data_IF_053254610993
#
_entry.id   IF_053254610993
#
_cell.length_a   1.000
_cell.length_b   1.000
_cell.length_c   1.000
_cell.angle_alpha   90.00
_cell.angle_beta   90.00
_cell.angle_gamma   90.00
#
_symmetry.space_group_name_H-M   'P 1'
#
loop_
_entity.id
_entity.type
_entity.pdbx_description
1 polymer ?
#
# COMPACT_ATOMS: atom_id res chain seq x y z
N UNK A 1 12.92 -19.31 4.90
CA UNK A 1 11.78 -17.97 6.18
C UNK A 1 10.69 -17.54 5.30
N UNK A 2 10.93 -16.17 3.78
CA UNK A 2 9.71 -15.71 3.48
C UNK A 2 8.53 -16.32 3.30
N UNK A 3 8.37 -17.36 2.43
CA UNK A 3 7.21 -18.56 2.81
C UNK A 3 6.24 -18.23 3.92
N UNK A 4 6.85 -18.65 4.75
CA UNK A 4 6.53 -19.43 5.86
C UNK A 4 5.63 -17.75 7.03
N UNK A 5 6.17 -16.91 6.67
CA UNK A 5 6.02 -15.82 7.23
C UNK A 5 4.76 -15.35 6.80
N UNK A 6 4.92 -15.01 5.21
CA UNK A 6 3.89 -14.26 4.28
C UNK A 6 2.24 -15.51 4.53
N UNK A 7 2.44 -16.51 4.73
CA UNK A 7 0.62 -17.56 4.97
C UNK A 7 0.69 -17.38 6.54
N UNK A 8 1.57 -17.19 7.15
CA UNK A 8 1.20 -16.98 8.59
C UNK A 8 0.04 -15.78 8.52
N UNK A 9 1.39 -14.67 8.70
CA UNK A 9 0.39 -12.99 8.57
C UNK A 9 -0.80 -12.99 8.05
N UNK A 10 -0.93 -13.68 6.91
CA UNK A 10 -2.68 -13.71 6.67
C UNK A 10 -3.64 -13.99 7.46
N UNK A 11 -3.36 -15.33 7.93
CA UNK A 11 -4.00 -15.30 8.73
C UNK A 11 -4.14 -14.97 9.95
N UNK A 12 -3.31 -14.46 10.84
CA UNK A 12 -3.07 -13.63 11.96
C UNK A 12 -3.94 -12.05 11.23
N UNK A 13 -3.71 -11.87 9.94
CA UNK A 13 -4.15 -10.29 9.90
C UNK A 13 -6.08 -11.00 9.97
N UNK A 14 -6.35 -11.90 9.23
CA UNK A 14 -7.73 -12.20 8.91
C UNK A 14 -8.80 -12.15 10.75
N UNK A 15 -8.07 -13.47 11.56
CA UNK A 15 -8.14 -13.72 12.68
C UNK A 15 -8.51 -12.62 13.21
N UNK A 16 -7.84 -11.67 13.45
CA UNK A 16 -7.58 -10.51 14.43
C UNK A 16 -8.73 -9.09 13.94
N UNK A 17 -8.81 -9.21 12.25
CA UNK A 17 -9.94 -8.23 11.80
C UNK A 17 -11.35 -8.28 11.61
N UNK A 18 -11.39 -9.63 11.74
CA UNK A 18 -12.65 -10.88 11.33
C UNK A 18 -13.27 -10.92 12.99
N UNK A 19 -12.65 -10.97 14.10
CA UNK A 19 -12.87 -10.91 15.28
C UNK A 19 -12.95 -9.71 15.86
N UNK A 20 -12.02 -9.04 15.89
CA UNK A 20 -11.80 -7.86 16.14
C UNK A 20 -13.59 -7.01 15.53
N UNK A 21 -14.04 -6.98 14.44
CA UNK A 21 -15.32 -6.24 13.64
C UNK A 21 -16.74 -7.38 14.62
N UNK A 22 -16.71 -8.66 14.46
CA UNK A 22 -17.60 -8.98 15.18
C UNK A 22 -17.84 -8.65 16.56
N UNK A 23 -16.68 -8.39 17.80
CA UNK A 23 -17.01 -8.27 18.39
C UNK A 23 -17.55 -6.64 19.05
N UNK A 24 -17.10 -6.18 18.00
CA UNK A 24 -17.25 -5.02 17.97
C UNK A 24 -18.95 -4.43 17.70
N UNK A 25 -18.75 -5.35 16.26
CA UNK A 25 -20.44 -5.15 16.03
C UNK A 25 -21.78 -6.08 16.97
N UNK A 26 -21.09 -6.97 18.39
CA UNK A 26 -21.21 -7.82 19.18
C UNK A 26 -22.00 -6.94 20.31
N UNK A 27 -21.09 -5.56 20.56
CA UNK A 27 -21.17 -4.57 21.77
C UNK A 27 -21.81 -3.20 21.35
N UNK A 28 -21.36 -3.23 19.88
CA UNK A 28 -22.30 -1.43 19.84
C UNK A 28 -23.05 -2.25 18.59
N UNK A 29 -24.61 -1.14 19.22
CA UNK A 29 -25.58 -1.40 17.96
C UNK A 29 -25.48 -0.70 16.90
N UNK A 30 -25.91 -0.84 15.68
CA UNK A 30 -25.45 -0.08 14.30
C UNK A 30 -26.21 1.56 14.25
N UNK A 31 -27.19 1.46 15.08
CA UNK A 31 -28.21 3.22 15.27
C UNK A 31 -27.41 3.97 16.45
N UNK A 32 -26.27 3.86 16.48
CA UNK A 32 -25.91 4.49 17.67
C UNK A 32 -25.52 5.68 17.64
N UNK A 33 -25.68 6.85 17.98
CA UNK A 33 -25.53 8.12 17.03
C UNK A 33 -24.33 8.74 17.58
N UNK A 34 -23.18 7.99 18.49
CA UNK A 34 -21.75 8.42 18.19
C UNK A 34 -21.24 7.20 16.94
N UNK A 35 -21.78 6.40 15.97
CA UNK A 35 -21.65 5.67 15.05
C UNK A 35 -21.90 6.43 14.03
N UNK A 36 -23.04 7.53 14.11
CA UNK A 36 -23.88 8.30 12.76
C UNK A 36 -23.41 9.38 13.08
N UNK A 37 -22.73 10.05 13.71
CA UNK A 37 -22.77 11.57 13.63
C UNK A 37 -20.71 11.33 13.05
N UNK A 38 -20.64 11.27 11.64
CA UNK A 38 -19.15 11.24 11.11
C UNK A 38 -18.81 12.54 11.07
N UNK A 39 -18.38 13.09 12.25
CA UNK A 39 -17.07 14.31 12.20
C UNK A 39 -15.93 13.77 11.39
N UNK A 40 -15.42 12.97 11.55
CA UNK A 40 -14.14 11.89 10.94
C UNK A 40 -13.23 12.10 11.92
N UNK A 41 -13.39 12.67 13.19
CA UNK A 41 -12.48 12.27 14.44
C UNK A 41 -12.07 11.23 15.07
N UNK A 42 -10.57 10.69 15.60
CA UNK A 42 -10.67 9.91 15.84
C UNK A 42 -10.44 8.98 17.16
N UNK A 43 -11.90 10.30 17.66
CA UNK A 43 -12.29 10.31 19.12
C UNK A 43 -14.08 9.52 18.95
N UNK A 44 -14.19 8.67 17.44
CA UNK A 44 -15.59 8.33 17.42
C UNK A 44 -15.08 7.25 16.79
N UNK A 45 -13.76 6.23 16.92
CA UNK A 45 -13.48 4.83 16.68
C UNK A 45 -14.59 3.98 17.37
N UNK A 46 -15.12 2.86 16.84
CA UNK A 46 -15.76 2.20 17.67
C UNK A 46 -15.22 1.79 18.71
N UNK A 47 -13.81 1.17 18.83
CA UNK A 47 -13.01 0.72 19.85
C UNK A 47 -13.31 2.04 20.83
N UNK A 48 -12.61 3.04 21.10
CA UNK A 48 -12.87 3.92 21.62
C UNK A 48 -14.57 4.18 22.54
N UNK A 49 -15.70 3.77 21.36
CA UNK A 49 -17.09 3.92 21.98
C UNK A 49 -17.15 2.56 23.07
N UNK A 50 -16.46 1.64 22.78
CA UNK A 50 -16.29 0.65 23.31
C UNK A 50 -16.22 0.72 24.98
N UNK A 51 -15.11 1.29 25.11
CA UNK A 51 -14.43 1.22 26.04
C UNK A 51 -15.24 2.72 27.17
N UNK A 52 -16.06 3.73 26.34
CA UNK A 52 -16.69 4.66 26.94
C UNK A 52 -18.37 4.34 27.81
N UNK A 53 -18.61 3.17 26.89
CA UNK A 53 -20.01 2.16 27.30
C UNK A 53 -19.44 1.28 28.63
N UNK A 54 -18.43 1.17 28.05
CA UNK A 54 -17.71 0.43 29.80
C UNK A 54 -17.26 1.26 30.99
N UNK A 55 -17.51 2.49 30.92
CA UNK A 55 -17.53 3.22 31.71
C UNK A 55 -15.84 3.96 32.30
N UNK A 56 -15.28 3.67 31.22
CA UNK A 56 -13.52 3.77 31.58
C UNK A 56 -13.65 5.10 31.56
N UNK A 57 -13.20 5.92 32.74
CA UNK A 57 -12.79 7.52 32.85
C UNK A 57 -11.36 7.55 31.67
N UNK A 58 -11.71 8.46 30.76
CA UNK A 58 -10.48 8.84 30.21
C UNK A 58 -10.15 7.76 29.15
N UNK A 59 -11.08 6.84 28.48
CA UNK A 59 -10.94 6.14 27.47
C UNK A 59 -10.48 6.62 26.01
N UNK A 60 -11.15 8.00 25.71
CA UNK A 60 -10.79 7.85 24.50
C UNK A 60 -8.88 8.76 24.57
N UNK A 61 -8.22 9.30 25.59
CA UNK A 61 -7.22 9.57 25.80
C UNK A 61 -6.43 8.78 25.55
N UNK A 62 -6.64 7.55 26.41
CA UNK A 62 -5.99 6.01 26.53
C UNK A 62 -5.72 5.65 24.87
N UNK A 63 -7.05 5.78 24.37
CA UNK A 63 -6.92 5.24 23.32
C UNK A 63 -6.34 6.20 21.65
N UNK A 64 -6.37 7.48 22.21
CA UNK A 64 -5.48 8.17 21.09
C UNK A 64 -4.10 7.81 21.33
N UNK A 65 -3.39 7.61 22.72
CA UNK A 65 -2.30 7.60 22.84
C UNK A 65 -1.52 6.06 22.11
N UNK A 66 -2.71 4.98 22.25
CA UNK A 66 -2.41 3.85 21.92
C UNK A 66 -2.19 3.88 20.56
N UNK A 67 -2.69 4.71 19.68
CA UNK A 67 -3.01 5.09 17.94
C UNK A 67 -1.73 5.60 17.47
N UNK A 68 -1.62 6.41 18.28
CA UNK A 68 -0.63 7.37 18.27
C UNK A 68 0.71 6.77 18.13
N UNK A 69 1.06 5.91 19.19
CA UNK A 69 2.40 5.09 19.55
C UNK A 69 2.36 4.02 18.46
N UNK A 70 1.31 3.45 18.08
CA UNK A 70 1.28 2.22 16.79
C UNK A 70 1.36 3.22 14.95
N UNK A 71 0.38 4.45 15.35
CA UNK A 71 1.08 5.50 13.73
C UNK A 71 2.23 5.57 13.93
N UNK A 72 3.10 6.05 14.57
CA UNK A 72 4.33 6.68 15.42
C UNK A 72 5.48 5.29 14.53
N UNK A 73 5.53 4.10 15.66
CA UNK A 73 6.14 2.66 15.10
C UNK A 73 5.98 2.69 13.98
N UNK A 74 4.64 2.60 12.67
CA UNK A 74 4.69 2.43 11.69
C UNK A 74 5.30 3.32 10.68
N UNK A 75 5.25 4.97 11.37
CA UNK A 75 6.07 5.81 10.18
C UNK A 75 7.32 5.26 10.40
N UNK A 76 8.13 5.25 11.46
CA UNK A 76 9.77 4.90 11.56
C UNK A 76 10.03 3.88 10.52
N UNK A 77 8.96 2.53 10.41
CA UNK A 77 9.14 1.26 9.73
C UNK A 77 9.81 1.67 8.26
N UNK A 78 8.72 2.47 7.88
CA UNK A 78 8.04 2.98 6.66
C UNK A 78 9.42 3.82 5.44
N UNK A 79 9.50 4.96 6.87
CA UNK A 79 10.92 5.85 6.44
C UNK A 79 12.04 4.82 6.25
N UNK A 80 12.40 3.79 7.32
CA UNK A 80 13.73 3.03 7.15
C UNK A 80 13.61 2.25 5.80
N UNK A 81 12.26 1.86 5.57
CA UNK A 81 12.05 1.34 3.91
C UNK A 81 12.20 1.70 2.64
N UNK A 82 11.81 3.29 2.88
CA UNK A 82 11.64 3.88 1.68
C UNK A 82 13.12 4.41 1.71
N UNK A 83 14.24 4.79 2.43
CA UNK A 83 15.54 5.09 2.77
C UNK A 83 16.34 4.37 2.28
N UNK A 84 15.98 2.88 2.71
CA UNK A 84 16.84 1.62 2.10
C UNK A 84 16.17 1.23 0.36
N UNK A 85 15.34 1.69 0.24
CA UNK A 85 14.19 1.21 -1.48
C UNK A 85 15.34 1.97 -2.19
N UNK A 86 15.39 3.43 -2.34
CA UNK A 86 16.53 4.27 -2.28
C UNK A 86 18.01 3.57 -3.00
N UNK A 87 18.60 3.56 -1.56
CA UNK A 87 19.61 3.02 -1.52
C UNK A 87 20.00 1.92 -2.91
N UNK A 88 19.32 1.05 -2.85
CA UNK A 88 19.08 -0.22 -3.60
C UNK A 88 19.06 0.15 -5.00
N UNK A 89 18.29 0.93 -5.68
CA UNK A 89 18.05 1.61 -6.64
C UNK A 89 19.22 2.27 -6.85
N UNK A 90 19.99 3.30 -6.28
CA UNK A 90 21.06 3.67 -6.66
C UNK A 90 22.30 2.73 -6.82
N UNK A 91 22.72 1.56 -5.82
CA UNK A 91 23.33 0.45 -5.91
C UNK A 91 23.20 0.17 -7.04
N UNK A 92 21.95 -0.64 -7.69
CA UNK A 92 21.63 -1.43 -8.82
C UNK A 92 21.95 -0.59 -10.65
N UNK A 93 22.10 1.21 -10.02
CA UNK A 93 22.20 1.98 -11.03
C UNK A 93 21.11 2.17 -11.50
N UNK A 94 20.21 2.31 -11.00
CA UNK A 94 18.44 2.75 -11.33
C UNK A 94 18.93 3.73 -10.78
N UNK A 95 18.77 4.68 -10.12
CA UNK A 95 19.13 5.79 -9.75
C UNK A 95 20.06 6.72 -9.72
N UNK A 96 20.15 7.70 -9.21
CA UNK A 96 21.25 8.54 -8.99
C UNK A 96 22.42 8.21 -7.98
N UNK A 97 23.69 8.16 -8.17
CA UNK A 97 24.87 7.30 -7.68
C UNK A 97 24.73 8.39 -6.31
N UNK A 98 24.81 9.65 -6.53
CA UNK A 98 24.88 10.17 -4.66
C UNK A 98 23.67 9.65 -3.99
N UNK A 99 22.81 9.14 -4.64
CA UNK A 99 21.68 8.45 -3.37
C UNK A 99 21.73 7.15 -2.45
N UNK A 100 23.09 6.44 -3.37
CA UNK A 100 23.51 5.18 -2.77
C UNK A 100 24.77 5.58 -2.17
N UNK A 101 25.10 7.08 -1.31
CA UNK A 101 26.22 7.43 -0.73
C UNK A 101 25.74 7.07 0.94
N UNK A 102 26.64 6.11 1.67
CA UNK A 102 26.11 5.28 3.06
C UNK A 102 27.00 6.63 3.63
N UNK A 103 26.95 7.04 5.06
CA UNK A 103 27.81 7.88 5.75
C UNK A 103 28.30 6.32 6.38
N UNK A 104 29.63 6.78 7.36
CA UNK A 104 30.21 5.64 8.57
C UNK A 104 29.49 4.87 9.33
N UNK A 105 28.03 4.95 9.29
CA UNK A 105 27.35 4.28 10.15
C UNK A 105 26.23 3.66 9.06
N UNK A 106 26.61 3.33 7.97
CA UNK A 106 25.83 2.82 6.78
C UNK A 106 24.73 3.14 6.79
N UNK A 107 24.06 4.77 6.96
CA UNK A 107 22.80 5.18 6.52
C UNK A 107 23.12 6.16 5.49
N UNK A 108 22.28 5.86 4.85
CA UNK A 108 21.88 6.85 3.21
C UNK A 108 21.24 8.25 3.05
N UNK A 109 22.27 9.06 3.69
CA UNK A 109 22.14 10.23 4.28
C UNK A 109 21.44 11.08 3.11
N UNK A 110 21.54 10.94 2.19
CA UNK A 110 20.91 11.64 1.03
C UNK A 110 19.62 11.05 0.41
N UNK A 111 19.41 9.55 0.95
CA UNK A 111 17.56 9.19 0.54
C UNK A 111 16.99 9.70 1.57
N UNK A 112 17.68 9.85 3.06
CA UNK A 112 17.26 10.25 4.10
C UNK A 112 16.28 11.93 3.95
N UNK A 113 17.31 12.68 3.30
CA UNK A 113 17.37 14.03 3.34
C UNK A 113 15.78 13.96 2.28
N UNK A 114 15.97 12.91 0.86
CA UNK A 114 14.44 13.58 -0.13
C UNK A 114 13.42 12.54 0.85
N UNK A 115 13.42 11.81 1.21
CA UNK A 115 12.19 11.10 2.11
C UNK A 115 11.69 12.45 3.27
N UNK A 116 12.73 12.61 3.71
CA UNK A 116 12.51 14.02 4.58
C UNK A 116 11.68 15.42 3.84
N UNK A 117 12.09 15.97 2.92
CA UNK A 117 11.79 16.48 1.95
C UNK A 117 10.23 15.93 1.09
N UNK A 118 10.04 15.27 1.03
CA UNK A 118 8.92 14.25 0.79
C UNK A 118 7.65 14.73 1.49
N UNK A 119 8.14 13.78 2.65
CA UNK A 119 7.19 14.38 4.19
C UNK A 119 6.78 15.23 4.83
N UNK A 120 7.61 16.34 4.12
CA UNK A 120 7.10 18.00 4.29
C UNK A 120 6.14 17.92 3.28
N UNK A 121 5.89 17.82 2.81
CA UNK A 121 4.78 18.15 1.34
C UNK A 121 3.60 17.59 2.25
N UNK A 122 3.56 17.61 3.93
CA UNK A 122 2.32 17.53 4.79
C UNK A 122 2.09 18.32 5.53
N UNK A 123 3.10 19.40 5.29
CA UNK A 123 2.83 20.91 5.33
C UNK A 123 1.62 21.71 4.98
N UNK A 124 1.12 20.95 3.84
CA UNK A 124 0.34 21.68 2.94
C UNK A 124 -1.28 21.74 3.99
N UNK A 125 -1.31 21.38 4.76
CA UNK A 125 -2.82 20.60 5.68
C UNK A 125 -2.30 21.99 6.47
N UNK A 126 -1.08 22.98 6.40
CA UNK A 126 -1.86 24.07 7.21
C UNK A 126 -2.60 25.04 6.65
N UNK A 127 -2.35 25.28 5.08
CA UNK A 127 -3.48 26.08 4.16
C UNK A 127 -4.67 25.81 4.08
N UNK A 128 -4.56 24.29 3.60
CA UNK A 128 -5.97 23.85 3.11
C UNK A 128 -6.83 23.31 3.99
N UNK A 129 -6.16 22.90 5.40
CA UNK A 129 -6.95 22.07 6.02
C UNK A 129 -6.64 20.34 5.96
N UNK A 130 -6.29 20.17 7.36
CA UNK A 130 -5.77 18.67 7.56
C UNK A 130 -6.31 16.98 6.78
N UNK A 131 -7.68 17.57 6.94
CA UNK A 131 -8.66 16.49 6.80
C UNK A 131 -8.66 16.29 5.15
N UNK A 132 -8.69 17.09 4.36
CA UNK A 132 -8.78 17.27 2.34
C UNK A 132 -7.44 16.86 2.26
N UNK A 133 -5.77 17.60 2.73
CA UNK A 133 -4.75 17.01 2.45
C UNK A 133 -4.82 14.98 2.77
N UNK A 134 -5.36 14.78 3.53
CA UNK A 134 -5.28 13.81 4.33
C UNK A 134 -6.01 12.75 3.57
N UNK A 135 -7.11 13.05 2.87
CA UNK A 135 -8.12 12.69 1.51
C UNK A 135 -7.30 12.50 0.44
N UNK A 136 -6.29 13.53 -0.01
CA UNK A 136 -6.00 14.14 -0.81
C UNK A 136 -4.57 12.35 -1.14
N UNK A 137 -4.15 12.63 -0.28
CA UNK A 137 -2.85 11.78 0.20
C UNK A 137 -3.47 9.85 -0.08
N UNK A 138 -4.09 9.71 0.94
CA UNK A 138 -5.10 8.67 0.88
C UNK A 138 -5.32 7.62 -0.69
N UNK A 139 -5.93 8.98 -1.42
CA UNK A 139 -6.13 8.95 -2.80
C UNK A 139 -5.30 8.61 -4.07
N UNK A 140 -3.77 9.16 -4.07
CA UNK A 140 -2.88 9.49 -4.37
C UNK A 140 -2.67 7.61 -3.99
N UNK A 141 -2.20 7.84 -2.78
CA UNK A 141 -1.32 6.29 -2.45
C UNK A 141 -2.53 5.00 -3.05
N UNK A 142 -3.80 4.92 -2.63
CA UNK A 142 -4.87 3.60 -3.44
C UNK A 142 -4.26 3.58 -4.80
N UNK A 143 -4.05 5.06 -5.47
CA UNK A 143 -4.02 4.48 -6.72
C UNK A 143 -2.42 4.07 -7.42
N UNK A 144 -1.45 4.35 -6.55
CA UNK A 144 0.38 4.08 -6.55
C UNK A 144 0.20 2.60 -6.36
N UNK A 145 -0.76 1.74 -5.24
CA UNK A 145 -0.74 0.83 -4.49
C UNK A 145 -1.74 -0.39 -5.97
N UNK A 146 -2.73 0.16 -6.33
CA UNK A 146 -3.07 -0.74 -7.48
C UNK A 146 -2.38 -0.65 -8.25
N UNK A 147 -1.77 0.51 -9.23
CA UNK A 147 -0.82 0.76 -10.30
C UNK A 147 0.55 -0.63 -10.07
N UNK A 148 1.16 -0.52 -8.59
CA UNK A 148 2.40 -1.30 -8.36
C UNK A 148 1.80 -3.30 -8.57
N UNK A 149 0.96 -3.21 -7.71
CA UNK A 149 0.06 -4.56 -7.92
C UNK A 149 -0.04 -5.32 -9.47
N UNK A 150 -0.76 -4.43 -9.93
CA UNK A 150 -0.50 -4.44 -12.16
C UNK A 150 0.99 -5.05 -11.88
N UNK A 151 2.01 -3.90 -12.02
CA UNK A 151 3.09 -4.21 -12.52
C UNK A 151 3.79 -5.15 -11.99
N UNK A 152 3.56 -5.42 -10.65
CA UNK A 152 4.14 -6.72 -9.56
C UNK A 152 3.52 -8.11 -10.67
N UNK A 153 2.20 -8.33 -11.19
CA UNK A 153 1.31 -9.25 -11.58
C UNK A 153 2.26 -9.46 -13.21
N UNK A 154 1.93 -8.00 -14.08
CA UNK A 154 2.75 -8.27 -14.93
C UNK A 154 4.29 -8.60 -15.40
N UNK A 155 4.73 -8.68 -14.01
CA UNK A 155 6.00 -8.82 -13.84
C UNK A 155 6.44 -10.30 -13.73
N UNK A 156 5.84 -10.59 -12.80
CA UNK A 156 5.10 -12.18 -12.89
C UNK A 156 5.07 -13.32 -13.73
N UNK A 157 3.76 -12.74 -14.38
CA UNK A 157 3.73 -13.73 -15.86
C UNK A 157 4.65 -13.68 -16.75
N UNK A 158 5.23 -12.01 -16.79
CA UNK A 158 6.58 -12.46 -18.01
C UNK A 158 7.48 -13.16 -17.53
N UNK A 159 7.78 -13.10 -16.05
CA UNK A 159 9.26 -14.15 -15.61
C UNK A 159 8.43 -15.80 -15.96
N UNK A 160 7.43 -16.20 -15.87
CA UNK A 160 7.14 -17.35 -15.59
C UNK A 160 6.94 -17.57 -17.01
N UNK A 161 6.52 -16.63 -18.35
CA UNK A 161 6.93 -16.92 -19.66
C UNK A 161 8.34 -17.19 -20.03
N UNK A 162 9.25 -16.21 -19.39
CA UNK A 162 10.67 -16.44 -20.03
C UNK A 162 10.95 -17.77 -18.79
N UNK A 163 10.97 -18.24 -18.02
CA UNK A 163 11.07 -19.31 -17.34
C UNK A 163 10.62 -20.80 -17.99
N UNK A 164 9.29 -20.64 -18.54
CA UNK A 164 8.73 -21.83 -19.85
C UNK A 164 9.97 -21.96 -21.00
N UNK A 165 10.10 -20.76 -21.26
CA UNK A 165 10.96 -20.38 -22.88
C UNK A 165 12.30 -21.28 -22.98
N UNK A 166 12.93 -20.93 -21.51
CA UNK A 166 13.94 -21.47 -21.11
C UNK A 166 14.29 -22.82 -20.66
N UNK A 167 13.43 -23.88 -20.88
CA UNK A 167 13.22 -24.59 -20.86
C UNK A 167 12.75 -25.57 -19.03
N UNK A 168 12.69 -24.71 -18.41
CA UNK A 168 13.02 -24.66 -17.11
C UNK A 168 11.95 -25.16 -16.09
N UNK A 169 12.09 -26.33 -15.89
CA UNK A 169 10.84 -26.88 -15.12
C UNK A 169 10.44 -26.21 -13.67
N UNK A 170 8.91 -25.84 -13.71
CA UNK A 170 8.59 -25.21 -12.05
C UNK A 170 8.73 -25.99 -11.03
N UNK A 171 9.29 -27.19 -10.68
CA UNK A 171 9.99 -27.80 -9.70
C UNK A 171 11.07 -27.24 -9.09
N UNK A 172 11.89 -25.88 -9.61
CA UNK A 172 13.39 -25.62 -9.04
C UNK A 172 12.87 -24.41 -8.73
N UNK A 173 11.53 -23.53 -9.18
CA UNK A 173 11.07 -22.50 -8.35
C UNK A 173 11.13 -22.87 -6.81
N UNK A 174 11.43 -21.91 -5.48
CA UNK A 174 11.53 -22.33 -3.94
C UNK A 174 10.10 -22.36 -4.01
N UNK A 175 9.48 -21.31 -4.41
CA UNK A 175 7.90 -21.09 -4.40
C UNK A 175 7.41 -21.05 -5.56
N UNK A 176 5.98 -21.90 -5.76
CA UNK A 176 4.76 -21.94 -6.79
C UNK A 176 3.86 -21.31 -6.24
N UNK A 177 3.12 -20.04 -6.82
CA UNK A 177 2.09 -19.68 -6.31
C UNK A 177 0.64 -20.35 -6.94
N UNK A 178 -0.36 -20.69 -5.92
CA UNK A 178 -1.26 -21.68 -6.03
C UNK A 178 -2.29 -21.23 -6.62
N UNK A 179 -2.18 -20.04 -7.05
CA UNK A 179 -3.70 -19.99 -8.20
C UNK A 179 -3.19 -19.83 -9.82
N UNK A 180 -1.89 -20.14 -9.98
CA UNK A 180 -1.12 -19.32 -10.95
C UNK A 180 -1.94 -20.46 -11.63
N UNK A 181 -2.26 -19.76 -13.29
CA UNK A 181 -1.97 -18.77 -14.13
C UNK A 181 -3.75 -17.75 -13.66
N UNK A 182 -4.68 -18.47 -13.52
CA UNK A 182 -6.37 -17.83 -13.26
C UNK A 182 -6.15 -16.65 -12.03
N UNK A 183 -5.69 -16.84 -10.86
CA UNK A 183 -5.64 -15.98 -9.99
C UNK A 183 -4.51 -14.76 -10.15
N UNK A 184 -3.43 -14.79 -11.56
CA UNK A 184 -2.85 -13.55 -11.83
C UNK A 184 -3.88 -13.05 -12.84
N UNK A 185 -4.62 -13.81 -13.32
CA UNK A 185 -5.49 -12.98 -14.78
C UNK A 185 -6.48 -12.03 -13.81
N UNK A 186 -7.44 -12.73 -12.81
CA UNK A 186 -8.68 -12.14 -11.95
C UNK A 186 -8.10 -10.88 -11.25
N UNK A 187 -6.43 -11.37 -10.51
CA UNK A 187 -5.99 -9.82 -9.79
C UNK A 187 -6.16 -9.05 -10.74
N UNK A 188 -5.45 -9.19 -11.93
CA UNK A 188 -5.21 -7.89 -13.14
C UNK A 188 -6.31 -7.83 -13.76
N UNK A 189 -7.39 -8.22 -13.75
CA UNK A 189 -8.69 -7.73 -13.82
C UNK A 189 -9.19 -7.03 -12.92
N UNK A 190 -9.35 -7.13 -11.97
CA UNK A 190 -10.21 -6.80 -10.63
C UNK A 190 -8.69 -5.16 -10.63
N UNK A 191 -7.97 -5.21 -10.72
CA UNK A 191 -6.63 -4.11 -10.02
C UNK A 191 -7.07 -3.24 -11.79
N UNK A 192 -7.17 -3.56 -12.96
CA UNK A 192 -7.56 -2.59 -14.42
C UNK A 192 -8.80 -2.18 -13.71
N UNK A 193 -10.06 -3.12 -13.55
CA UNK A 193 -11.31 -2.62 -12.94
C UNK A 193 -11.74 -1.33 -12.06
N UNK A 194 -10.52 -1.49 -11.06
CA UNK A 194 -10.38 -0.44 -9.79
C UNK A 194 -10.11 0.81 -10.26
N UNK A 195 -8.67 0.65 -11.47
CA UNK A 195 -8.08 1.67 -12.06
C UNK A 195 -8.97 2.81 -12.87
N UNK A 196 -10.08 1.86 -13.49
CA UNK A 196 -10.95 2.27 -14.79
C UNK A 196 -12.05 3.27 -13.76
N UNK A 197 -12.10 2.34 -13.06
CA UNK A 197 -13.31 3.13 -11.48
C UNK A 197 -12.79 4.51 -11.42
N UNK A 198 -11.93 4.48 -10.88
CA UNK A 198 -10.91 5.55 -9.98
C UNK A 198 -10.90 6.66 -11.29
N UNK A 199 -10.46 6.39 -12.27
CA UNK A 199 -10.07 7.39 -13.72
C UNK A 199 -11.97 8.19 -14.18
N UNK A 200 -13.01 7.21 -14.47
CA UNK A 200 -14.19 7.28 -14.41
C UNK A 200 -15.07 8.13 -13.29
N UNK A 201 -14.58 8.09 -11.87
CA UNK A 201 -15.19 8.90 -10.74
C UNK A 201 -14.60 10.04 -11.26
N UNK A 202 -13.28 10.36 -11.90
CA UNK A 202 -12.88 11.42 -11.35
C UNK A 202 -13.24 12.42 -12.49
N UNK A 203 -13.55 11.87 -13.82
CA UNK A 203 -14.31 12.77 -14.95
C UNK A 203 -15.85 13.14 -14.94
N UNK A 204 -16.54 12.09 -14.30
CA UNK A 204 -17.93 12.39 -14.67
C UNK A 204 -18.82 13.37 -13.84
N UNK A 205 -18.36 14.46 -13.34
CA UNK A 205 -19.21 15.01 -12.68
C UNK A 205 -18.86 16.42 -11.84
N UNK A 206 -18.10 17.47 -12.81
CA UNK A 206 -17.33 18.05 -12.84
C UNK A 206 -18.25 19.08 -11.62
N UNK A 207 -18.28 20.25 -10.77
CA UNK A 207 -18.89 20.61 -9.69
C UNK A 207 -18.99 22.13 -10.46
N UNK A 208 -20.39 21.96 -10.32
CA UNK A 208 -21.19 23.43 -10.79
C UNK A 208 -21.24 24.58 -10.02
N UNK A 209 -20.80 26.06 -10.11
CA UNK A 209 -20.41 26.94 -9.24
C UNK A 209 -22.22 27.67 -9.59
N UNK A 210 -22.67 27.39 -8.04
CA UNK A 210 -24.10 27.74 -7.95
C UNK A 210 -24.44 29.39 -8.17
N UNK A 211 -23.38 30.04 -8.27
CA UNK A 211 -23.64 31.51 -8.55
C UNK A 211 -23.30 32.69 -7.62
N UNK A 212 -23.23 33.65 -7.16
CA UNK A 212 -22.58 34.44 -6.19
C UNK A 212 -23.76 34.56 -5.33
N UNK A 213 -25.22 34.24 -5.32
CA UNK A 213 -26.09 35.02 -4.65
C UNK A 213 -26.44 33.46 -3.93
N UNK A 214 -26.07 32.03 -4.05
CA UNK A 214 -26.07 31.20 -3.43
C UNK A 214 -26.46 31.15 -1.92
N UNK A 215 -27.08 30.22 -1.53
CA UNK A 215 -27.69 30.01 -0.09
C UNK A 215 -25.98 29.77 0.44
N UNK A 216 -25.68 30.01 1.73
CA UNK A 216 -24.57 29.25 2.46
C UNK A 216 -24.37 27.68 2.52
N UNK A 217 -25.31 26.98 2.62
CA UNK A 217 -25.42 25.68 2.59
C UNK A 217 -24.84 24.80 1.11
N UNK A 218 -25.76 25.77 0.10
CA UNK A 218 -25.22 25.23 -1.35
C UNK A 218 -23.87 25.32 -1.58
N UNK A 219 -23.28 26.91 -0.91
CA UNK A 219 -21.52 27.05 -1.57
C UNK A 219 -21.19 25.92 -0.23
N UNK A 220 -21.01 25.77 0.82
CA UNK A 220 -21.02 24.43 1.60
C UNK A 220 -20.45 23.68 0.73
N UNK A 221 -21.83 22.51 0.08
CA UNK A 221 -22.08 21.85 -0.54
C UNK A 221 -21.32 21.89 -2.07
N UNK A 222 -21.30 22.98 -2.63
CA UNK A 222 -20.27 23.49 -3.69
C UNK A 222 -18.36 22.96 -3.07
N UNK A 223 -18.25 23.58 -2.27
CA UNK A 223 -16.96 23.56 -2.26
C UNK A 223 -16.66 21.87 -1.58
N UNK A 224 -17.36 21.32 -0.74
CA UNK A 224 -17.40 20.03 -0.73
C UNK A 224 -17.34 19.00 -1.84
N UNK A 225 -17.51 19.25 -2.58
CA UNK A 225 -18.15 18.28 -4.23
C UNK A 225 -16.91 19.01 -5.04
N UNK A 226 -16.31 20.46 -4.82
CA UNK A 226 -15.09 20.91 -5.31
C UNK A 226 -14.11 19.68 -4.77
N UNK A 227 -13.98 19.46 -4.05
CA UNK A 227 -12.44 19.05 -3.25
C UNK A 227 -12.66 17.67 -3.43
N UNK A 228 -13.85 16.57 -3.23
CA UNK A 228 -13.84 15.51 -3.44
C UNK A 228 -13.36 15.38 -5.66
N UNK A 229 -13.82 16.49 -6.00
CA UNK A 229 -13.33 16.37 -7.71
C UNK A 229 -12.26 16.52 -7.60
N UNK A 230 -11.52 17.33 -7.40
CA UNK A 230 -9.84 17.72 -6.89
C UNK A 230 -9.59 16.54 -6.76
N UNK A 231 -9.46 16.00 -5.39
CA UNK A 231 -8.87 14.28 -4.79
C UNK A 231 -9.16 13.68 -6.13
N UNK A 232 -10.21 13.19 -6.59
CA UNK A 232 -10.79 12.24 -7.65
C UNK A 232 -9.42 12.53 -8.82
N UNK A 233 -9.23 13.59 -9.28
CA UNK A 233 -8.44 14.32 -10.28
C UNK A 233 -7.14 14.04 -9.59
N UNK A 234 -6.62 14.03 -8.42
CA UNK A 234 -5.40 13.92 -8.25
C UNK A 234 -4.82 12.46 -7.89
N UNK A 235 -6.12 11.95 -7.59
CA UNK A 235 -5.88 10.43 -7.15
C UNK A 235 -5.68 9.65 -8.32
N UNK A 236 -6.58 9.76 -9.33
CA UNK A 236 -6.32 9.25 -10.70
C UNK A 236 -5.40 9.51 -11.62
N UNK A 237 -5.01 10.58 -11.58
CA UNK A 237 -4.32 11.13 -12.67
C UNK A 237 -2.57 11.34 -11.85
N UNK A 238 -2.43 11.69 -11.27
CA UNK A 238 -0.98 12.18 -10.72
C UNK A 238 -0.14 11.45 -10.66
N UNK A 239 -0.31 9.88 -10.56
CA UNK A 239 0.46 8.62 -9.78
C UNK A 239 0.62 8.28 -11.45
N UNK A 240 0.17 8.36 -12.38
CA UNK A 240 0.19 8.09 -13.94
C UNK A 240 0.97 8.77 -14.53
N UNK A 241 0.73 10.52 -14.48
CA UNK A 241 1.75 11.33 -14.97
C UNK A 241 3.26 10.78 -14.39
N UNK A 242 2.94 10.95 -12.99
CA UNK A 242 4.43 10.53 -12.11
C UNK A 242 5.12 8.90 -12.80
N UNK A 243 4.68 7.99 -13.00
CA UNK A 243 5.36 7.35 -13.37
C UNK A 243 5.46 6.57 -14.82
N UNK A 244 5.14 7.76 -15.99
CA UNK A 244 5.31 7.50 -16.58
C UNK A 244 6.42 8.62 -17.11
N UNK A 245 6.41 9.88 -16.71
CA UNK A 245 7.49 10.66 -16.30
C UNK A 245 8.66 9.43 -16.03
N UNK A 246 8.77 9.49 -14.75
CA UNK A 246 10.04 8.21 -14.65
C UNK A 246 10.36 7.29 -15.47
N UNK A 247 9.01 6.21 -16.09
CA UNK A 247 9.53 5.43 -16.54
C UNK A 247 10.31 6.19 -18.03
N UNK A 248 9.50 6.84 -18.37
CA UNK A 248 10.18 7.83 -20.05
C UNK A 248 11.93 8.98 -20.02
N UNK A 249 11.24 8.77 -19.00
CA UNK A 249 12.90 9.65 -18.59
C UNK A 249 13.99 8.65 -18.18
N UNK A 250 13.72 7.48 -17.75
CA UNK A 250 14.49 6.30 -17.33
C UNK A 250 15.19 5.62 -18.64
N UNK A 251 14.51 5.61 -19.62
CA UNK A 251 14.26 5.09 -20.75
C UNK A 251 14.84 5.79 -21.77
N UNK A 252 14.87 7.06 -22.09
CA UNK A 252 15.44 8.10 -22.65
C UNK A 252 16.87 7.81 -22.24
N UNK A 253 17.48 8.49 -20.88
CA UNK A 253 18.54 8.73 -19.92
C UNK A 253 19.22 7.27 -20.62
N UNK A 254 18.64 6.43 -20.29
CA UNK A 254 19.56 4.82 -20.45
C UNK A 254 19.71 3.95 -21.70
N UNK A 255 18.59 4.35 -22.46
CA UNK A 255 18.45 3.91 -23.46
C UNK A 255 17.75 2.51 -23.64
N UNK A 256 17.35 1.79 -22.76
CA UNK A 256 17.26 0.25 -22.95
C UNK A 256 16.46 -0.13 -23.65
N UNK A 257 16.81 -1.18 -23.82
CA UNK A 257 15.49 -2.05 -25.03
C UNK A 257 15.33 -3.02 -24.23
N UNK A 258 13.88 -3.75 -24.42
CA UNK A 258 12.71 -4.55 -24.04
C UNK A 258 13.55 -5.83 -24.37
N UNK A 259 14.31 -6.92 -23.62
CA UNK A 259 14.59 -7.93 -23.17
C UNK A 259 13.67 -9.02 -24.00
N UNK A 260 14.25 -9.60 -24.93
CA UNK A 260 13.45 -10.87 -25.43
C UNK A 260 13.32 -12.17 -23.92
N UNK A 261 12.63 -13.01 -24.63
CA UNK A 261 12.50 -13.91 -23.16
C UNK A 261 13.21 -14.88 -23.28
N UNK A 262 14.19 -15.50 -24.52
CA UNK A 262 15.59 -16.17 -24.25
C UNK A 262 16.05 -15.70 -23.73
N UNK A 263 16.71 -14.45 -23.71
CA UNK A 263 18.15 -13.56 -23.78
C UNK A 263 17.59 -13.04 -21.81
N UNK A 264 16.48 -13.54 -21.28
CA UNK A 264 15.71 -12.77 -20.19
C UNK A 264 16.99 -13.26 -18.85
N UNK A 265 18.14 -12.81 -17.92
CA UNK A 265 18.41 -13.14 -17.10
C UNK A 265 17.72 -13.98 -16.01
N UNK A 266 18.06 -14.54 -15.41
CA UNK A 266 16.99 -15.65 -14.76
C UNK A 266 17.61 -15.83 -13.34
N UNK A 267 18.98 -16.06 -13.60
CA UNK A 267 20.26 -16.34 -12.74
C UNK A 267 20.62 -15.12 -11.78
N UNK A 268 21.20 -13.88 -12.23
CA UNK A 268 22.39 -12.60 -11.80
C UNK A 268 21.11 -13.08 -10.11
N UNK A 269 21.96 -12.77 -9.19
CA UNK A 269 21.48 -12.69 -8.11
C UNK A 269 20.07 -13.57 -7.43
N UNK A 270 20.01 -14.85 -8.32
CA UNK A 270 18.75 -15.62 -7.58
C UNK A 270 19.40 -16.76 -6.66
N UNK A 271 18.59 -16.70 -5.22
CA UNK A 271 19.19 -17.04 -4.14
C UNK A 271 18.62 -18.56 -4.78
N UNK A 272 19.44 -19.53 -4.49
CA UNK A 272 19.06 -21.04 -4.49
C UNK A 272 19.21 -21.55 -3.25
N UNK A 273 17.87 -22.48 -3.00
CA UNK A 273 17.56 -22.80 -1.34
C UNK A 273 18.74 -23.90 -1.47
N UNK A 274 19.65 -23.76 -0.24
CA UNK A 274 20.08 -25.25 0.55
C UNK A 274 19.12 -25.99 0.86
N UNK A 275 19.49 -27.68 0.52
CA UNK A 275 18.85 -28.66 0.63
C UNK A 275 18.18 -28.30 2.60
N UNK A 276 18.71 -27.71 3.65
CA UNK A 276 17.92 -27.24 4.64
C UNK A 276 17.17 -26.83 4.57
N UNK A 277 17.09 -25.43 3.63
CA UNK A 277 16.10 -24.67 3.74
C UNK A 277 14.56 -25.29 2.66
N UNK A 278 15.40 -26.29 1.53
CA UNK A 278 13.91 -27.52 1.21
C UNK A 278 13.34 -27.87 2.66
N UNK A 279 13.86 -28.37 3.19
CA UNK A 279 13.39 -29.42 4.40
C UNK A 279 12.58 -28.36 5.33
N UNK A 280 13.06 -27.01 5.64
CA UNK A 280 12.07 -25.96 6.07
C UNK A 280 10.65 -25.51 5.66
N UNK A 281 10.48 -26.00 3.94
CA UNK A 281 9.98 -25.49 3.48
C UNK A 281 8.65 -26.70 3.67
N UNK A 282 8.69 -28.11 3.68
CA UNK A 282 8.14 -29.09 4.28
C UNK A 282 7.45 -28.81 5.37
N UNK A 283 5.83 -29.17 5.23
CA UNK A 283 4.92 -29.41 6.49
C UNK A 283 5.66 -30.15 7.41
N UNK A 284 6.24 -29.77 8.77
CA UNK A 284 6.00 -30.66 9.34
C UNK A 284 5.19 -31.14 10.88
N UNK A 285 4.62 -32.11 11.23
CA UNK A 285 4.26 -32.29 12.19
C UNK A 285 2.36 -32.89 11.91
N UNK A 286 1.41 -32.80 12.79
CA UNK A 286 -0.18 -32.88 12.61
C UNK A 286 -0.89 -31.70 12.60
N UNK A 287 -1.78 -31.96 11.90
CA UNK A 287 -2.63 -30.95 11.16
C UNK A 287 -2.64 -29.99 11.83
N UNK A 288 -3.28 -30.49 13.45
CA UNK A 288 -3.81 -29.25 14.46
C UNK A 288 -2.64 -28.20 15.01
N UNK A 289 -1.37 -28.89 14.79
CA UNK A 289 -0.15 -28.05 15.27
C UNK A 289 0.33 -27.01 14.26
N UNK A 290 -0.10 -27.29 12.93
CA UNK A 290 0.22 -26.80 11.64
C UNK A 290 -0.34 -25.01 11.76
N UNK A 291 -1.75 -25.93 12.43
CA UNK A 291 -2.91 -24.52 12.45
C UNK A 291 -2.40 -23.62 13.38
N UNK A 292 -1.93 -24.31 14.57
CA UNK A 292 -1.65 -23.62 16.09
C UNK A 292 -0.68 -22.58 14.97
N UNK A 293 0.30 -22.94 14.94
CA UNK A 293 1.67 -22.20 14.31
C UNK A 293 1.68 -21.16 13.30
N UNK A 294 0.58 -21.47 12.54
CA UNK A 294 -0.39 -20.41 11.83
C UNK A 294 -0.68 -18.98 12.43
N UNK A 295 -1.06 -19.44 13.54
CA UNK A 295 -1.60 -18.64 14.84
C UNK A 295 -0.54 -17.75 15.57
N UNK A 296 0.55 -18.32 16.18
CA UNK A 296 1.38 -18.38 17.10
C UNK A 296 3.05 -18.06 16.48
#
# INVERSE_FOLDING_TARGET
>A
HVPKAVNTVLIRIAFFYLSSIFLLGSIVANSDPLLVNSGGSAAQAPFTIVFVKAGLKGAANYMNAVVFTSVFSAINSDFYVATRMLLSLSRNGWAHKAIGYTNARGVPMVAVAIVTACSCLSLITIFVGSGVVFQWFVSIIGSIIFQSWILILFLHFRFRYCWKVQGRPVSDLPYVSWGYPYGNVLATVVGCSCIVATWYLSVIDPPHYPGSDASEELMALYRKNRDSYAQGLLGAWFPWVMSAILFFSYKFTRKTKLISAVDADLDTGRFIPSESDKEDLKPHGPAWKRVLKMFV
#
